data_IF_171810368075
#
_entry.id   IF_171810368075
#
_cell.length_a   1.000
_cell.length_b   1.000
_cell.length_c   1.000
_cell.angle_alpha   90.00
_cell.angle_beta   90.00
_cell.angle_gamma   90.00
#
_symmetry.space_group_name_H-M   'P 1'
#
loop_
_entity.id
_entity.type
_entity.pdbx_description
1 polymer ?
#
# COMPACT_ATOMS: atom_id res chain seq x y z
N UNK A 1 67.65 -4.29 12.21
CA UNK A 1 66.20 -3.51 12.05
C UNK A 1 65.90 -2.77 10.98
N UNK A 2 66.34 -3.35 9.93
CA UNK A 2 65.47 -2.63 8.65
C UNK A 2 64.52 -3.63 7.99
N UNK A 3 64.14 -4.92 8.17
CA UNK A 3 63.10 -5.42 8.28
C UNK A 3 61.75 -6.01 9.12
N UNK A 4 61.65 -5.12 10.37
CA UNK A 4 60.53 -4.89 10.76
C UNK A 4 59.78 -4.00 10.51
N UNK A 5 60.18 -2.95 9.87
CA UNK A 5 59.67 -1.63 9.56
C UNK A 5 58.60 -1.58 8.13
N UNK A 6 59.07 -2.86 7.21
CA UNK A 6 58.59 -3.13 5.95
C UNK A 6 57.02 -3.88 6.39
N UNK A 7 57.13 -4.50 7.06
CA UNK A 7 56.05 -5.46 7.68
C UNK A 7 54.89 -4.88 8.26
N UNK A 8 55.25 -3.91 8.78
CA UNK A 8 54.20 -3.04 9.52
C UNK A 8 53.37 -2.40 8.70
N UNK A 9 54.09 -1.23 7.67
CA UNK A 9 53.49 -0.57 6.17
C UNK A 9 53.14 -1.59 5.67
N UNK A 10 52.98 -2.90 5.18
CA UNK A 10 51.93 -3.78 4.62
C UNK A 10 50.84 -3.73 5.16
N UNK A 11 50.58 -3.83 6.57
CA UNK A 11 49.66 -4.01 7.33
C UNK A 11 48.59 -2.91 7.49
N UNK A 12 49.33 -1.58 6.95
CA UNK A 12 48.40 -0.36 7.51
C UNK A 12 47.88 -0.07 6.20
N UNK A 13 48.49 -0.56 4.78
CA UNK A 13 47.83 -0.52 3.36
C UNK A 13 46.52 -1.48 2.99
N UNK A 14 46.56 -2.58 3.94
CA UNK A 14 45.30 -3.61 4.10
C UNK A 14 43.87 -2.79 4.95
N UNK A 15 44.47 -1.70 6.04
CA UNK A 15 43.22 -1.35 6.57
C UNK A 15 42.64 0.22 6.25
N UNK A 16 43.85 0.46 4.96
CA UNK A 16 43.13 1.70 4.52
C UNK A 16 42.23 1.12 3.06
N UNK A 17 42.12 -0.31 2.41
CA UNK A 17 41.53 -0.14 1.71
C UNK A 17 39.96 -0.49 2.14
N UNK A 18 39.69 -0.63 3.77
CA UNK A 18 38.37 -0.42 3.97
C UNK A 18 36.91 -0.03 3.89
N UNK A 19 37.63 1.62 3.56
CA UNK A 19 36.82 2.59 3.69
C UNK A 19 36.01 3.53 2.28
N UNK A 20 36.35 2.43 1.10
CA UNK A 20 35.99 3.15 -0.29
C UNK A 20 34.25 3.01 -0.40
N UNK A 21 33.53 2.31 0.15
CA UNK A 21 32.52 1.91 0.27
C UNK A 21 31.03 2.61 1.05
N UNK A 22 30.80 4.09 1.24
CA UNK A 22 30.45 5.00 1.11
C UNK A 22 29.59 5.76 -0.06
N UNK A 23 29.75 4.93 -1.21
CA UNK A 23 29.01 5.23 -2.51
C UNK A 23 27.09 5.52 -1.75
N UNK A 24 27.18 6.38 -1.69
CA UNK A 24 25.63 6.59 -1.29
C UNK A 24 24.67 6.38 -2.03
N UNK A 25 24.11 4.57 -1.47
CA UNK A 25 22.93 3.76 -2.67
C UNK A 25 21.95 4.32 -2.46
N UNK A 26 21.64 4.58 -3.77
CA UNK A 26 20.42 5.12 -4.07
C UNK A 26 19.56 4.06 -4.94
N UNK A 27 18.47 4.11 -5.21
CA UNK A 27 17.71 3.28 -6.38
C UNK A 27 16.22 4.04 -6.65
N UNK A 28 15.76 3.99 -7.45
CA UNK A 28 14.29 4.41 -8.32
C UNK A 28 13.89 3.08 -8.46
N UNK A 29 12.72 2.35 -7.84
CA UNK A 29 12.06 1.23 -8.30
C UNK A 29 10.55 1.96 -8.52
N UNK A 30 9.98 1.76 -10.29
CA UNK A 30 8.72 1.94 -10.45
C UNK A 30 7.83 0.80 -10.33
N UNK A 31 6.94 1.13 -9.69
CA UNK A 31 5.52 -0.39 -9.22
C UNK A 31 4.11 0.01 -10.02
N UNK A 32 3.51 -0.81 -10.72
CA UNK A 32 2.42 -1.41 -10.97
C UNK A 32 1.29 -1.58 -10.28
N UNK A 33 0.24 -1.25 -9.61
CA UNK A 33 -0.44 -1.77 -8.89
C UNK A 33 -1.85 -1.98 -9.58
N UNK A 34 -2.66 -3.34 -9.30
CA UNK A 34 -3.56 -3.59 -9.86
C UNK A 34 -3.78 -4.15 -8.91
N UNK A 35 -5.48 -3.93 -8.48
CA UNK A 35 -6.56 -4.06 -7.73
C UNK A 35 -7.77 -4.89 -8.71
N UNK A 36 -8.01 -6.14 -8.36
CA UNK A 36 -9.27 -6.80 -8.78
C UNK A 36 -10.44 -6.44 -7.77
N UNK A 37 -11.52 -6.14 -8.97
CA UNK A 37 -12.95 -5.88 -7.78
C UNK A 37 -13.89 -7.22 -8.27
N UNK A 38 -14.84 -7.75 -7.32
CA UNK A 38 -15.54 -8.22 -8.30
C UNK A 38 -16.89 -8.06 -8.58
N UNK A 39 -16.63 -7.72 -9.80
CA UNK A 39 -17.87 -6.73 -11.03
C UNK A 39 -19.21 -7.82 -10.96
N UNK A 40 -19.22 -9.27 -10.71
CA UNK A 40 -19.92 -9.90 -11.18
C UNK A 40 -21.50 -9.44 -10.40
N UNK A 41 -21.61 -8.93 -9.57
CA UNK A 41 -22.57 -8.00 -8.42
C UNK A 41 -22.59 -6.86 -8.42
N UNK A 42 -22.15 -5.90 -9.26
CA UNK A 42 -22.15 -4.66 -9.34
C UNK A 42 -23.03 -4.11 -9.78
N UNK A 43 -24.01 -2.94 -9.44
CA UNK A 43 -25.43 -2.91 -10.23
C UNK A 43 -26.67 -3.50 -9.83
N UNK A 44 -26.52 -4.68 -9.28
CA UNK A 44 -27.62 -5.52 -9.33
C UNK A 44 -28.27 -6.40 -10.47
N UNK A 45 -29.21 -6.84 -10.67
CA UNK A 45 -29.71 -7.71 -11.97
C UNK A 45 -29.73 -6.81 -13.22
N UNK A 46 -30.14 -5.49 -13.15
CA UNK A 46 -30.73 -4.69 -13.93
C UNK A 46 -29.45 -3.87 -15.15
N UNK A 47 -28.23 -3.98 -14.92
CA UNK A 47 -27.23 -3.50 -15.50
C UNK A 47 -26.93 -4.31 -16.65
N UNK A 48 -26.96 -3.36 -17.77
CA UNK A 48 -26.80 -4.30 -19.15
C UNK A 48 -25.16 -4.43 -19.36
N UNK A 49 -24.68 -5.10 -20.31
CA UNK A 49 -23.32 -5.59 -20.57
C UNK A 49 -22.38 -4.70 -20.91
N UNK A 50 -22.94 -3.23 -21.32
CA UNK A 50 -22.65 -2.51 -21.75
C UNK A 50 -22.08 -1.13 -21.04
N UNK A 51 -22.97 -1.61 -20.16
CA UNK A 51 -22.88 -0.33 -18.62
C UNK A 51 -21.72 -0.79 -18.02
N UNK A 52 -21.93 -2.21 -17.68
CA UNK A 52 -20.73 -2.64 -16.99
C UNK A 52 -19.31 -2.61 -17.52
N UNK A 53 -19.38 -2.79 -18.52
CA UNK A 53 -18.13 -2.44 -19.69
C UNK A 53 -17.67 -0.76 -19.32
N UNK A 54 -18.56 -0.10 -19.75
CA UNK A 54 -17.97 1.34 -19.04
C UNK A 54 -18.26 1.68 -18.09
N UNK A 55 -18.64 1.15 -17.08
CA UNK A 55 -17.84 1.35 -15.33
C UNK A 55 -16.72 0.37 -15.26
N UNK A 56 -16.57 -0.58 -15.91
CA UNK A 56 -15.35 -1.40 -15.48
C UNK A 56 -14.45 -0.49 -15.84
N UNK A 57 -14.26 0.03 -17.16
CA UNK A 57 -13.26 0.56 -17.83
C UNK A 57 -13.02 2.28 -17.13
N UNK A 58 -14.11 2.71 -16.66
CA UNK A 58 -13.51 3.81 -15.77
C UNK A 58 -13.28 3.68 -14.68
N UNK A 59 -13.72 2.45 -14.23
CA UNK A 59 -12.40 1.66 -12.73
C UNK A 59 -11.27 1.85 -12.73
N UNK A 60 -10.91 1.09 -14.54
CA UNK A 60 -9.58 1.09 -14.66
C UNK A 60 -8.50 1.76 -14.43
N UNK A 61 -8.23 2.63 -14.49
CA UNK A 61 -7.60 4.10 -14.35
C UNK A 61 -7.34 4.02 -12.57
N UNK A 62 -8.84 3.80 -11.98
CA UNK A 62 -8.38 3.91 -10.19
C UNK A 62 -7.96 2.44 -10.05
N UNK A 63 -8.41 1.44 -10.33
CA UNK A 63 -7.65 0.16 -10.29
C UNK A 63 -6.44 -0.48 -10.59
N UNK A 64 -5.59 0.40 -11.82
CA UNK A 64 -4.29 0.21 -12.07
C UNK A 64 -3.83 1.98 -12.23
N UNK A 65 -2.82 1.45 -10.58
CA UNK A 65 -2.24 2.93 -10.16
C UNK A 65 -0.23 2.87 -10.48
N UNK A 66 -0.19 3.95 -10.91
CA UNK A 66 1.72 3.54 -11.28
C UNK A 66 2.33 4.45 -9.66
N UNK A 67 2.80 3.79 -9.32
CA UNK A 67 4.15 4.30 -8.35
C UNK A 67 5.57 4.24 -8.20
N UNK A 68 6.11 5.33 -7.67
CA UNK A 68 7.72 5.23 -7.83
C UNK A 68 8.15 4.99 -6.41
N UNK A 69 8.96 4.20 -6.09
CA UNK A 69 9.84 3.94 -4.93
C UNK A 69 10.97 4.43 -4.94
N UNK A 70 11.51 5.62 -4.14
CA UNK A 70 12.85 6.26 -4.21
C UNK A 70 13.36 5.63 -2.81
N UNK A 71 14.54 5.47 -3.17
CA UNK A 71 14.96 4.27 -1.67
C UNK A 71 16.79 4.59 -1.23
N UNK A 72 16.97 4.70 -0.41
CA UNK A 72 18.46 4.16 -0.08
C UNK A 72 18.70 3.11 0.70
N UNK A 73 19.88 3.01 1.69
CA UNK A 73 19.29 1.50 2.79
C UNK A 73 18.98 2.12 3.90
N UNK A 74 18.92 3.39 3.84
CA UNK A 74 17.75 3.55 5.49
C UNK A 74 16.52 3.93 5.20
N UNK A 75 16.08 5.06 3.98
CA UNK A 75 15.22 5.43 3.93
C UNK A 75 14.62 5.26 2.54
N UNK A 76 12.89 5.31 2.60
CA UNK A 76 12.70 5.32 1.05
C UNK A 76 10.94 6.14 1.46
N UNK A 77 11.16 6.82 0.37
CA UNK A 77 9.48 7.35 -0.25
C UNK A 77 8.44 6.59 -1.44
N UNK A 78 7.67 6.67 -1.26
CA UNK A 78 6.51 5.87 -1.90
C UNK A 78 5.68 6.32 -2.51
N UNK A 79 5.48 6.91 -3.83
CA UNK A 79 4.61 7.83 -4.03
C UNK A 79 3.96 7.08 -5.36
N UNK A 80 2.51 7.85 -5.53
CA UNK A 80 2.41 7.74 -7.01
C UNK A 80 2.40 8.31 -7.93
N UNK A 81 2.53 8.13 -8.74
CA UNK A 81 3.04 8.64 -10.19
C UNK A 81 2.00 9.46 -11.13
N UNK A 82 1.68 10.69 -10.85
CA UNK A 82 0.77 11.05 -11.83
C UNK A 82 0.46 10.95 -13.20
N UNK A 83 -0.81 10.31 -13.79
CA UNK A 83 -0.20 10.67 -14.82
C UNK A 83 -1.68 11.42 -15.44
N UNK A 84 -1.31 12.33 -16.10
CA UNK A 84 -1.72 13.41 -16.51
C UNK A 84 -2.60 13.24 -17.70
N UNK A 85 -4.25 13.47 -16.96
CA UNK A 85 -5.25 12.98 -17.86
C UNK A 85 -5.34 13.87 -19.18
N UNK A 86 -6.15 12.61 -19.98
CA UNK A 86 -6.29 13.58 -21.61
C UNK A 86 -7.51 14.61 -20.99
N UNK A 87 -7.16 15.65 -21.70
CA UNK A 87 -8.53 16.98 -21.64
C UNK A 87 -9.76 16.43 -21.57
N UNK A 88 -10.36 16.52 -21.01
CA UNK A 88 -12.26 15.73 -21.03
C UNK A 88 -12.36 14.60 -20.70
N UNK A 89 -11.48 13.82 -20.14
CA UNK A 89 -11.65 12.63 -18.67
C UNK A 89 -13.07 13.11 -17.59
N UNK A 90 -13.95 13.19 -18.18
CA UNK A 90 -15.08 13.68 -17.14
C UNK A 90 -15.46 12.31 -15.88
N UNK A 91 -13.91 12.30 -14.89
CA UNK A 91 -14.57 11.22 -14.29
C UNK A 91 -14.30 11.90 -12.75
N UNK A 92 -13.83 13.44 -13.24
CA UNK A 92 -13.72 14.31 -11.80
C UNK A 92 -15.22 14.63 -11.29
N UNK A 93 -15.80 14.00 -11.12
CA UNK A 93 -17.57 14.29 -10.16
C UNK A 93 -16.95 14.30 -9.35
N UNK A 94 -18.05 14.35 -7.74
CA UNK A 94 -17.75 13.98 -6.71
C UNK A 94 -17.72 12.40 -6.17
N UNK A 95 -17.51 11.79 -6.86
CA UNK A 95 -17.19 10.37 -6.92
C UNK A 95 -15.84 10.40 -6.97
N UNK A 96 -15.02 10.98 -7.73
CA UNK A 96 -13.28 11.21 -8.19
C UNK A 96 -12.68 12.05 -6.86
N UNK A 97 -13.38 12.80 -6.39
CA UNK A 97 -12.71 13.32 -5.36
C UNK A 97 -13.06 13.27 -4.06
N UNK A 98 -14.08 12.11 -3.82
CA UNK A 98 -14.21 11.09 -2.94
C UNK A 98 -13.60 10.06 -2.31
N UNK A 99 -13.19 9.65 -4.20
CA UNK A 99 -12.55 8.22 -4.15
C UNK A 99 -10.88 8.38 -3.79
N UNK A 100 -10.63 9.50 -4.44
CA UNK A 100 -9.09 10.15 -4.27
C UNK A 100 -8.62 10.24 -2.67
N UNK A 101 -9.58 10.56 -2.13
CA UNK A 101 -9.06 11.00 -0.82
C UNK A 101 -8.65 9.42 0.42
N UNK A 102 -9.19 8.53 -0.54
CA UNK A 102 -9.24 7.06 -0.05
C UNK A 102 -7.43 6.08 -0.38
N UNK A 103 -7.41 7.04 -1.35
CA UNK A 103 -5.88 6.53 -1.93
C UNK A 103 -4.88 7.21 -0.66
N UNK A 104 -4.05 6.22 -0.67
CA UNK A 104 -3.19 6.40 0.51
C UNK A 104 -1.91 7.56 -0.88
N UNK A 105 -1.65 8.84 0.08
CA UNK A 105 -0.71 9.60 -0.50
C UNK A 105 0.42 9.09 0.04
N UNK A 106 1.38 10.13 -0.58
CA UNK A 106 3.24 9.73 -0.47
C UNK A 106 3.01 9.27 1.35
N UNK A 107 4.10 7.79 1.33
CA UNK A 107 4.59 7.52 2.94
C UNK A 107 5.95 7.23 2.43
N UNK A 108 6.84 7.92 3.00
CA UNK A 108 8.14 8.03 3.89
C UNK A 108 8.57 7.06 4.57
N UNK A 109 9.37 5.94 4.91
CA UNK A 109 9.47 5.17 6.07
C UNK A 109 11.57 5.68 6.12
N UNK A 110 11.68 5.55 7.07
CA UNK A 110 12.80 4.88 7.79
C UNK A 110 13.10 3.66 8.44
N UNK A 111 14.22 2.59 8.03
CA UNK A 111 14.14 1.58 8.72
C UNK A 111 15.06 1.18 10.07
N UNK A 112 16.00 2.48 10.06
CA UNK A 112 16.61 2.73 11.46
C UNK A 112 16.28 3.28 12.14
N UNK A 113 15.47 4.05 12.22
CA UNK A 113 14.65 4.86 13.20
C UNK A 113 13.27 4.20 13.61
N UNK A 114 12.96 3.31 12.94
CA UNK A 114 12.04 2.53 12.62
C UNK A 114 10.57 3.31 12.74
N UNK A 115 10.25 4.49 11.69
CA UNK A 115 9.68 5.33 11.23
C UNK A 115 8.98 5.32 9.88
N UNK A 116 7.45 5.44 10.13
CA UNK A 116 6.55 6.18 8.80
C UNK A 116 5.64 6.77 8.91
N UNK A 117 6.03 7.95 7.90
CA UNK A 117 5.13 8.89 7.90
C UNK A 117 4.33 8.90 6.38
N UNK A 118 3.20 8.81 6.74
CA UNK A 118 1.80 8.96 5.64
C UNK A 118 1.47 10.79 5.24
N UNK A 119 1.68 11.24 4.29
CA UNK A 119 0.91 12.63 3.73
C UNK A 119 -0.84 11.55 3.20
N UNK A 120 -1.00 12.29 3.85
CA UNK A 120 -2.97 11.71 3.72
C UNK A 120 -3.81 13.18 3.30
N UNK A 121 -4.72 13.24 2.23
CA UNK A 121 -5.99 14.15 2.41
C UNK A 121 -6.89 13.61 2.20
N UNK A 122 -8.23 14.00 3.56
CA UNK A 122 -8.98 13.86 3.74
C UNK A 122 -10.28 14.72 3.69
N UNK A 123 -10.82 14.27 2.73
CA UNK A 123 -11.91 15.91 2.38
C UNK A 123 -11.58 17.22 2.39
N UNK A 124 -10.38 17.77 1.91
CA UNK A 124 -10.19 19.03 2.09
C UNK A 124 -8.95 19.43 3.01
N UNK A 125 -8.80 17.95 4.05
CA UNK A 125 -8.14 18.30 5.12
C UNK A 125 -6.36 17.57 5.09
N UNK A 126 -5.63 18.00 5.25
CA UNK A 126 -4.57 17.10 5.08
C UNK A 126 -4.06 16.64 6.67
N UNK A 127 -3.78 15.18 6.58
CA UNK A 127 -3.04 14.74 8.02
C UNK A 127 -1.69 13.98 7.81
N UNK A 128 -0.86 14.19 8.34
CA UNK A 128 0.35 13.55 8.77
C UNK A 128 0.05 12.38 9.56
N UNK A 129 -0.03 11.35 8.81
CA UNK A 129 -0.10 10.08 9.36
C UNK A 129 1.42 9.82 10.11
N UNK A 130 1.83 9.83 11.53
CA UNK A 130 3.26 9.44 11.80
C UNK A 130 2.86 8.31 12.95
N UNK A 131 3.53 7.05 12.60
CA UNK A 131 3.50 5.78 13.26
C UNK A 131 4.77 4.74 13.34
N UNK A 132 4.77 3.91 14.17
CA UNK A 132 6.02 2.84 13.70
C UNK A 132 5.95 2.16 12.37
N UNK A 133 7.14 1.97 11.79
CA UNK A 133 6.57 1.09 10.97
C UNK A 133 5.84 -0.47 11.36
N UNK A 134 5.29 -1.06 10.68
CA UNK A 134 4.61 -2.12 10.79
C UNK A 134 5.25 -3.66 10.89
N UNK A 135 5.66 -3.97 12.17
CA UNK A 135 6.05 -5.54 12.18
C UNK A 135 5.44 -6.53 11.33
N UNK A 136 6.19 -6.94 9.76
CA UNK A 136 5.38 -7.99 9.26
C UNK A 136 6.63 -9.34 9.58
N UNK A 137 6.11 -10.47 10.16
CA UNK A 137 6.92 -11.63 10.15
C UNK A 137 6.79 -12.95 9.13
N UNK A 138 7.75 -12.29 8.34
CA UNK A 138 7.76 -13.01 7.07
C UNK A 138 8.31 -14.66 6.99
N UNK A 139 7.98 -15.59 6.70
CA UNK A 139 8.23 -16.82 6.29
C UNK A 139 8.33 -17.05 5.10
N UNK A 140 10.50 -17.23 4.96
CA UNK A 140 10.75 -17.40 3.91
C UNK A 140 10.45 -19.24 3.46
N UNK A 141 10.51 -18.65 2.08
CA UNK A 141 9.86 -19.83 1.12
C UNK A 141 10.63 -20.35 0.08
N UNK A 142 10.83 -21.81 -0.29
CA UNK A 142 11.79 -22.10 -1.39
C UNK A 142 11.70 -21.89 -2.89
N UNK A 143 10.63 -21.01 -3.10
CA UNK A 143 10.50 -20.91 -4.38
C UNK A 143 10.89 -19.82 -4.92
N UNK A 144 11.47 -19.81 -6.50
CA UNK A 144 12.08 -18.95 -6.72
C UNK A 144 11.51 -18.82 -8.29
N UNK A 145 11.55 -17.07 -8.73
CA UNK A 145 11.38 -16.76 -10.08
C UNK A 145 12.28 -15.60 -10.71
N UNK A 146 12.36 -15.18 -12.31
CA UNK A 146 12.86 -13.79 -12.50
C UNK A 146 11.78 -13.36 -12.68
N UNK A 147 12.21 -12.14 -12.04
CA UNK A 147 11.23 -10.65 -12.38
C UNK A 147 12.12 -9.82 -13.08
N UNK A 148 12.19 -9.74 -14.23
CA UNK A 148 13.20 -8.77 -14.97
C UNK A 148 14.35 -9.61 -15.37
N UNK A 149 15.24 -8.97 -14.37
CA UNK A 149 16.59 -8.79 -14.64
C UNK A 149 17.46 -10.05 -13.33
N UNK A 150 16.09 -9.80 -12.19
CA UNK A 150 16.41 -10.05 -11.03
C UNK A 150 15.92 -11.41 -10.73
N UNK A 151 16.85 -12.45 -9.85
CA UNK A 151 16.34 -14.07 -9.40
C UNK A 151 15.22 -13.21 -8.15
N UNK A 152 14.46 -13.68 -8.07
CA UNK A 152 13.27 -13.65 -6.51
C UNK A 152 12.91 -14.66 -6.19
N UNK A 153 13.02 -14.69 -4.90
CA UNK A 153 12.45 -15.68 -3.82
C UNK A 153 11.19 -15.09 -3.30
N UNK A 154 10.32 -16.33 -2.94
CA UNK A 154 9.39 -15.81 -2.57
C UNK A 154 9.26 -16.12 -0.67
N UNK A 155 8.17 -15.12 0.25
CA UNK A 155 8.15 -14.94 1.25
C UNK A 155 6.43 -14.81 1.25
N UNK A 156 6.41 -15.14 2.60
CA UNK A 156 4.56 -15.05 2.94
C UNK A 156 4.89 -14.62 4.37
N UNK A 157 3.09 -13.57 4.73
CA UNK A 157 3.65 -13.22 6.05
C UNK A 157 1.83 -13.25 6.39
N UNK A 158 1.26 -12.95 7.31
CA UNK A 158 0.25 -13.16 7.31
C UNK A 158 -0.17 -11.05 8.17
N UNK A 159 -1.22 -10.30 7.99
CA UNK A 159 -1.32 -8.93 8.19
C UNK A 159 -3.17 -9.05 8.81
N UNK A 160 -3.13 -8.37 9.74
CA UNK A 160 -4.79 -8.43 10.21
C UNK A 160 -5.29 -7.56 8.94
N UNK A 161 -6.35 -7.81 9.05
CA UNK A 161 -7.44 -7.08 7.95
C UNK A 161 -7.53 -5.42 9.09
N UNK A 162 -7.61 -4.86 7.73
CA UNK A 162 -7.54 -2.68 8.02
C UNK A 162 -8.87 -2.29 7.69
N UNK A 163 -9.51 -1.91 8.81
CA UNK A 163 -10.48 -1.04 8.58
C UNK A 163 -11.15 -0.53 7.41
N UNK A 164 -9.70 0.21 7.28
CA UNK A 164 -9.95 1.66 6.04
C UNK A 164 -9.57 0.69 5.16
N UNK A 165 -8.82 -0.84 4.57
CA UNK A 165 -8.38 -1.57 3.10
C UNK A 165 -9.85 -1.78 2.31
N UNK A 166 -10.60 -0.79 2.14
CA UNK A 166 -11.37 -1.07 1.09
C UNK A 166 -11.00 -1.82 -0.06
N UNK A 167 -10.31 -2.12 -0.74
CA UNK A 167 -9.81 -2.81 -1.49
C UNK A 167 -10.11 -4.38 -1.20
N UNK A 168 -9.78 -4.77 -0.22
CA UNK A 168 -10.41 -6.24 0.32
C UNK A 168 -11.47 -6.45 1.59
N UNK A 169 -12.15 -5.17 1.28
CA UNK A 169 -13.54 -5.42 1.74
C UNK A 169 -14.18 -6.44 0.76
N UNK A 170 -15.76 -7.29 1.22
CA UNK A 170 -16.25 -8.16 0.80
C UNK A 170 -17.53 -8.11 1.33
N UNK A 171 -18.77 -8.21 0.28
CA UNK A 171 -19.70 -8.71 0.95
C UNK A 171 -20.10 -9.73 1.44
N UNK A 172 -20.72 -9.04 2.73
CA UNK A 172 -21.43 -10.48 3.57
C UNK A 172 -22.34 -11.08 3.18
N UNK A 173 -22.33 -12.42 2.73
CA UNK A 173 -22.91 -13.29 2.15
C UNK A 173 -24.07 -13.56 3.51
N UNK A 174 -25.74 -13.17 3.18
CA UNK A 174 -26.44 -13.02 3.98
C UNK A 174 -26.82 -14.77 4.46
N UNK A 175 -26.94 -15.70 2.92
CA UNK A 175 -26.47 -17.17 3.07
C UNK A 175 -26.11 -18.00 4.40
N UNK A 176 -24.70 -18.04 4.17
CA UNK A 176 -24.02 -18.73 4.77
C UNK A 176 -24.26 -18.99 6.21
N UNK A 177 -24.78 -18.04 7.09
CA UNK A 177 -24.71 -17.49 8.24
C UNK A 177 -26.31 -18.17 9.12
N UNK A 178 -27.15 -18.65 8.37
CA UNK A 178 -28.17 -19.14 8.51
C UNK A 178 -28.21 -20.55 8.79
N UNK A 179 -26.80 -21.21 8.63
CA UNK A 179 -26.61 -22.39 8.82
C UNK A 179 -26.03 -22.99 10.56
N UNK A 180 -25.18 -21.51 11.08
CA UNK A 180 -24.50 -21.87 12.65
C UNK A 180 -25.08 -20.70 13.90
N UNK A 181 -25.98 -20.03 13.03
CA UNK A 181 -26.51 -19.39 14.81
C UNK A 181 -28.31 -19.69 14.72
N UNK A 182 -28.48 -20.95 15.18
CA UNK A 182 -29.57 -21.51 15.38
C UNK A 182 -29.91 -20.91 16.96
N UNK A 183 -29.38 -19.78 17.95
CA UNK A 183 -29.28 -19.78 19.28
C UNK A 183 -29.13 -17.95 19.67
N UNK A 184 -29.46 -17.01 18.61
CA UNK A 184 -30.07 -15.65 19.11
C UNK A 184 -31.42 -15.43 19.14
N UNK A 185 -32.05 -14.68 20.03
CA UNK A 185 -33.67 -14.51 20.02
C UNK A 185 -33.58 -13.35 19.05
N UNK A 186 -34.83 -13.50 18.80
CA UNK A 186 -35.72 -12.12 18.17
C UNK A 186 -35.69 -11.09 18.77
N UNK A 187 -34.57 -9.51 19.12
CA UNK A 187 -35.11 -8.47 19.02
C UNK A 187 -35.16 -7.36 17.89
N UNK A 188 -36.20 -6.84 17.87
CA UNK A 188 -36.48 -6.32 16.61
C UNK A 188 -35.98 -4.76 17.20
N UNK A 189 -34.71 -4.62 17.24
CA UNK A 189 -34.39 -3.48 16.64
C UNK A 189 -33.53 -3.33 15.55
N UNK A 190 -34.08 -2.46 14.25
CA UNK A 190 -33.61 -2.49 13.32
C UNK A 190 -32.09 -1.18 13.23
N UNK A 191 -30.83 -1.57 13.83
CA UNK A 191 -29.76 -0.24 13.37
C UNK A 191 -29.70 -1.32 12.30
N UNK A 192 -29.37 -0.63 10.88
CA UNK A 192 -29.50 -0.37 9.44
C UNK A 192 -27.90 -0.03 9.28
N UNK A 193 -26.97 -0.64 9.72
CA UNK A 193 -25.08 -0.09 9.48
C UNK A 193 -25.32 -0.76 8.05
N UNK A 194 -24.36 0.18 7.11
CA UNK A 194 -23.81 -0.97 6.10
C UNK A 194 -22.58 -1.33 6.28
N UNK A 195 -22.09 -1.39 7.54
CA UNK A 195 -21.17 -2.09 8.07
C UNK A 195 -21.56 -3.57 8.71
N UNK A 196 -22.73 -3.62 8.29
CA UNK A 196 -23.27 -5.03 8.66
C UNK A 196 -23.22 -5.76 7.15
N UNK A 197 -23.04 -5.37 5.96
CA UNK A 197 -23.06 -5.78 5.13
C UNK A 197 -22.02 -6.07 4.12
N UNK A 198 -20.72 -5.58 4.76
CA UNK A 198 -19.34 -5.61 4.39
C UNK A 198 -18.33 -6.31 5.65
N UNK A 199 -17.74 -7.33 5.23
CA UNK A 199 -16.78 -8.37 5.75
C UNK A 199 -14.90 -7.85 5.51
N UNK A 200 -14.80 -7.04 6.62
CA UNK A 200 -13.22 -6.95 6.91
C UNK A 200 -12.15 -8.50 6.77
N UNK A 201 -11.78 -9.08 5.89
CA UNK A 201 -11.02 -10.32 6.44
C UNK A 201 -10.34 -10.25 7.60
N UNK A 202 -10.45 -10.90 8.39
CA UNK A 202 -9.09 -10.81 9.78
C UNK A 202 -7.74 -10.69 9.59
N UNK A 203 -7.72 -11.67 8.64
CA UNK A 203 -6.14 -12.11 8.22
C UNK A 203 -6.14 -11.73 6.45
N UNK A 204 -5.37 -11.70 6.04
CA UNK A 204 -4.90 -11.22 5.13
C UNK A 204 -3.29 -11.83 4.23
N UNK A 205 -3.17 -12.82 3.89
CA UNK A 205 -2.08 -13.53 3.41
C UNK A 205 -1.19 -12.59 2.12
N UNK A 206 0.13 -12.39 2.61
CA UNK A 206 0.59 -11.58 2.07
C UNK A 206 1.60 -12.58 1.49
N UNK A 207 1.67 -12.35 -0.31
CA UNK A 207 3.07 -13.22 -0.49
C UNK A 207 3.85 -12.05 -1.34
N UNK A 208 5.19 -12.14 -1.20
CA UNK A 208 6.10 -10.74 -1.63
C UNK A 208 7.68 -11.74 -2.19
N UNK A 209 8.03 -10.82 -3.61
CA UNK A 209 8.62 -11.67 -4.20
C UNK A 209 9.64 -10.72 -3.95
N UNK A 210 10.98 -10.97 -3.69
CA UNK A 210 11.94 -10.07 -3.40
C UNK A 210 13.75 -10.80 -3.82
N UNK A 211 13.97 -9.86 -3.74
CA UNK A 211 15.89 -10.12 -4.47
C UNK A 211 16.97 -9.32 -3.48
N UNK A 212 17.38 -10.68 -2.85
CA UNK A 212 18.66 -10.25 -2.59
C UNK A 212 19.89 -9.29 -3.38
N UNK A 213 19.86 -9.45 -4.37
CA UNK A 213 20.93 -8.78 -5.14
C UNK A 213 20.86 -7.37 -5.34
N UNK A 214 19.45 -6.69 -4.67
CA UNK A 214 19.38 -5.61 -4.40
C UNK A 214 19.21 -5.38 -2.49
N UNK A 215 20.80 -5.78 -1.75
CA UNK A 215 20.43 -6.01 -0.44
C UNK A 215 19.91 -4.07 0.23
N UNK A 216 18.92 -4.11 0.13
CA UNK A 216 17.84 -2.92 0.48
C UNK A 216 17.07 -3.76 1.49
N UNK A 217 16.53 -3.34 2.20
CA UNK A 217 15.33 -4.00 3.66
C UNK A 217 13.86 -3.14 3.23
N UNK A 218 13.77 -2.89 1.70
CA UNK A 218 12.67 -1.61 1.55
C UNK A 218 11.38 -2.39 0.40
N UNK A 219 10.63 -1.55 0.37
CA UNK A 219 9.55 -2.47 -0.32
C UNK A 219 8.53 -1.39 -0.76
N UNK A 220 7.63 -1.51 -1.62
CA UNK A 220 6.20 -0.60 -2.13
C UNK A 220 5.42 -0.37 -0.56
N UNK A 221 4.94 0.39 -0.58
CA UNK A 221 4.07 0.95 0.29
C UNK A 221 4.37 0.50 2.13
N UNK A 222 3.45 -0.23 2.62
CA UNK A 222 4.01 -0.72 4.36
C UNK A 222 4.98 -1.80 4.00
N UNK A 223 5.36 -2.44 2.87
CA UNK A 223 5.88 -3.43 2.50
C UNK A 223 7.67 -3.42 3.09
N UNK A 224 8.03 -4.05 3.99
CA UNK A 224 9.31 -4.00 4.00
C UNK A 224 10.17 -5.42 4.94
N UNK A 225 11.46 -4.97 5.15
CA UNK A 225 11.95 -6.06 5.94
C UNK A 225 12.42 -7.54 5.63
N UNK A 226 12.17 -7.33 4.44
CA UNK A 226 12.83 -8.83 3.85
C UNK A 226 14.18 -8.61 3.04
N UNK A 227 15.03 -9.56 3.22
CA UNK A 227 17.12 -9.32 2.75
C UNK A 227 17.07 -8.68 1.45
N UNK A 228 16.30 -7.79 1.11
CA UNK A 228 16.17 -7.47 -0.38
C UNK A 228 15.44 -6.91 -0.90
N UNK A 229 15.44 -6.03 -1.88
CA UNK A 229 14.15 -5.51 -2.43
C UNK A 229 13.06 -6.01 -2.88
N UNK A 230 11.72 -5.93 -2.31
CA UNK A 230 10.38 -6.64 -2.85
C UNK A 230 10.22 -5.92 -4.09
N UNK A 231 10.08 -6.80 -5.23
CA UNK A 231 9.77 -6.63 -6.28
C UNK A 231 8.16 -7.09 -6.72
N UNK A 232 7.67 -7.87 -6.24
CA UNK A 232 6.23 -8.11 -6.41
C UNK A 232 5.51 -8.26 -4.74
N UNK A 233 4.43 -8.05 -4.82
CA UNK A 233 2.93 -7.98 -3.22
C UNK A 233 2.20 -8.71 -3.76
N UNK A 234 1.52 -9.79 -3.33
CA UNK A 234 0.47 -10.15 -3.39
C UNK A 234 -0.37 -10.00 -2.44
N UNK A 235 -1.61 -9.31 -1.76
CA UNK A 235 -2.08 -8.90 -1.18
C UNK A 235 -4.16 -8.96 -1.48
N UNK A 236 -4.33 -9.94 -0.75
CA UNK A 236 -5.54 -9.76 -1.07
C UNK A 236 -6.02 -9.99 -2.17
N UNK A 237 -6.65 -9.37 -2.79
CA UNK A 237 -7.10 -8.59 -4.17
C UNK A 237 -6.09 -7.78 -5.02
N UNK A 238 -5.42 -7.60 -3.89
CA UNK A 238 -4.21 -6.18 -5.17
C UNK A 238 -2.79 -6.53 -4.94
N UNK A 239 -2.26 -6.56 -6.23
CA UNK A 239 -0.81 -6.87 -6.63
C UNK A 239 -0.21 -5.99 -7.35
N UNK A 240 0.96 -5.34 -6.49
CA UNK A 240 1.62 -4.71 -6.70
C UNK A 240 3.17 -5.03 -7.78
N UNK A 241 3.63 -4.87 -8.61
CA UNK A 241 4.42 -5.53 -9.47
C UNK A 241 5.79 -4.14 -9.75
N UNK A 242 6.83 -4.71 -9.59
CA UNK A 242 7.87 -3.61 -10.00
C UNK A 242 8.31 -3.76 -11.70
N UNK A 243 8.15 -2.96 -11.89
CA UNK A 243 8.48 -2.81 -13.47
C UNK A 243 9.63 -2.12 -14.23
N UNK A 244 10.30 -1.46 -13.28
CA UNK A 244 11.84 -0.65 -13.88
C UNK A 244 12.36 -0.41 -12.42
N UNK A 245 13.84 -0.43 -12.12
CA UNK A 245 14.77 -0.21 -11.12
C UNK A 245 15.84 0.26 -11.96
N UNK A 246 16.60 1.51 -11.46
CA UNK A 246 17.35 2.44 -11.64
C UNK A 246 18.10 2.30 -10.64
N UNK A 247 19.66 1.93 -10.73
CA UNK A 247 20.16 2.24 -9.53
C UNK A 247 21.26 3.19 -9.54
N UNK A 248 21.93 3.58 -8.58
CA UNK A 248 22.84 4.95 -9.03
C UNK A 248 21.96 5.82 -9.70
N UNK A 249 21.43 6.40 -10.17
CA UNK A 249 21.16 7.55 -11.05
C UNK A 249 21.69 8.27 -10.92
N UNK A 250 22.45 8.54 -11.68
CA UNK A 250 23.50 10.39 -12.04
C UNK A 250 22.68 11.80 -11.25
N UNK A 251 21.03 11.89 -11.39
CA UNK A 251 20.64 12.94 -10.37
C UNK A 251 20.69 12.13 -9.09
N UNK A 252 21.15 12.95 -7.83
CA UNK A 252 20.74 12.64 -6.88
C UNK A 252 18.92 12.60 -5.93
N UNK A 253 18.79 11.57 -5.90
CA UNK A 253 17.57 11.73 -4.93
C UNK A 253 17.19 12.04 -3.88
N UNK A 254 16.27 12.92 -3.85
CA UNK A 254 16.01 13.44 -2.80
C UNK A 254 14.64 13.21 -2.00
N UNK A 255 15.06 12.10 -1.02
CA UNK A 255 13.96 11.61 0.01
C UNK A 255 13.87 12.59 1.15
N UNK A 256 12.54 13.05 0.93
CA UNK A 256 12.44 14.32 1.16
C UNK A 256 10.91 13.62 2.59
N UNK A 257 11.21 13.18 3.77
CA UNK A 257 9.64 13.05 4.83
C UNK A 257 8.68 14.33 4.67
N UNK A 258 7.35 13.99 4.16
CA UNK A 258 6.43 14.74 4.39
C UNK A 258 6.63 15.73 5.72
N UNK A 259 5.92 16.49 6.13
CA UNK A 259 5.75 18.13 6.90
C UNK A 259 3.93 18.33 7.07
N UNK A 260 3.99 18.41 5.97
CA UNK A 260 2.87 19.29 6.07
C UNK A 260 0.97 18.57 6.29
N UNK A 261 0.54 19.27 7.65
CA UNK A 261 -0.76 18.49 7.52
C UNK A 261 -0.89 18.56 9.26
N UNK A 262 -2.17 17.93 9.42
CA UNK A 262 -2.77 17.60 10.88
C UNK A 262 -1.76 16.53 11.42
N UNK A 263 -0.94 16.25 12.46
CA UNK A 263 0.05 15.12 13.11
C UNK A 263 -1.47 14.34 13.68
N UNK A 264 -1.35 13.22 13.04
CA UNK A 264 -2.26 11.88 13.98
C UNK A 264 -1.49 11.05 13.90
N UNK A 265 -1.44 10.19 14.75
CA UNK A 265 -1.68 8.49 14.39
C UNK A 265 -2.41 7.49 13.67
N UNK A 266 -1.61 6.27 13.28
CA UNK A 266 -2.59 5.61 12.58
C UNK A 266 -4.04 5.35 12.87
N UNK A 267 -4.40 4.98 14.33
CA UNK A 267 -5.43 4.75 14.75
C UNK A 267 -6.49 6.12 15.27
N UNK A 268 -6.02 7.04 15.24
CA UNK A 268 -6.15 8.39 15.43
C UNK A 268 -7.06 8.54 14.09
N UNK A 269 -6.28 8.29 12.70
CA UNK A 269 -6.71 8.60 11.40
C UNK A 269 -7.77 7.59 11.03
N UNK A 270 -7.51 7.03 11.20
CA UNK A 270 -8.98 5.73 11.51
C UNK A 270 -9.79 5.53 12.12
N UNK A 271 -10.25 6.37 13.58
CA UNK A 271 -11.48 7.05 14.02
C UNK A 271 -11.77 8.57 13.12
N UNK A 272 -11.39 9.24 12.43
CA UNK A 272 -11.55 10.27 11.84
C UNK A 272 -12.03 9.75 10.78
N UNK A 273 -11.71 9.50 9.73
CA UNK A 273 -12.05 8.11 8.81
C UNK A 273 -13.56 7.68 8.95
N UNK A 274 -13.69 7.11 10.20
CA UNK A 274 -14.70 6.32 10.37
C UNK A 274 -15.97 7.45 10.79
N UNK A 275 -15.71 8.55 11.93
CA UNK A 275 -16.38 9.79 12.37
C UNK A 275 -17.37 10.61 10.76
N UNK A 276 -15.95 10.66 9.93
CA UNK A 276 -16.38 11.56 8.73
C UNK A 276 -17.24 10.72 7.70
N UNK A 277 -17.08 9.35 7.64
CA UNK A 277 -18.05 8.41 6.75
C UNK A 277 -19.39 8.55 7.24
N UNK A 278 -19.07 8.29 8.72
CA UNK A 278 -20.98 7.98 9.63
C UNK A 278 -21.48 9.29 8.81
N UNK A 279 -20.82 10.61 9.44
CA UNK A 279 -21.11 11.38 9.59
C UNK A 279 -21.85 12.32 8.05
N UNK A 280 -21.21 11.52 7.05
CA UNK A 280 -21.33 11.72 5.93
C UNK A 280 -23.03 11.15 5.41
N UNK A 281 -22.59 9.58 6.03
CA UNK A 281 -23.61 8.60 5.88
C UNK A 281 -25.30 9.30 6.36
N UNK A 282 -25.17 9.69 7.35
CA UNK A 282 -26.36 10.16 7.94
C UNK A 282 -26.73 11.68 7.23
N UNK A 283 -25.96 12.18 6.78
CA UNK A 283 -26.70 13.53 6.07
C UNK A 283 -26.94 13.30 4.70
N UNK A 284 -26.46 12.55 3.78
CA UNK A 284 -26.84 12.10 2.59
C UNK A 284 -27.70 10.67 2.49
N UNK A 285 -27.40 9.88 3.40
CA UNK A 285 -28.65 8.11 3.63
C UNK A 285 -30.50 8.99 4.25
N UNK A 286 -30.70 10.56 4.61
CA UNK A 286 -31.58 10.73 5.09
C UNK A 286 -32.62 11.38 4.28
N UNK A 287 -32.21 10.98 2.78
CA UNK A 287 -33.43 12.22 1.89
C UNK A 287 -33.89 11.28 0.22
N UNK A 288 -33.43 9.77 0.79
CA UNK A 288 -34.36 8.97 -0.14
C UNK A 288 -35.79 8.43 0.49
N UNK A 289 -35.75 8.52 1.91
CA UNK A 289 -37.26 7.81 2.71
C UNK A 289 -37.92 8.58 2.32
N UNK A 290 -38.26 9.43 2.39
CA UNK A 290 -39.96 10.40 1.79
C UNK A 290 -40.39 11.03 0.84
N UNK A 291 -40.60 9.70 -0.42
CA UNK A 291 -41.47 10.03 -1.18
C UNK A 291 -41.63 8.75 -2.44
N UNK A 292 -42.68 7.89 -2.06
CA UNK A 292 -43.90 7.38 -2.42
C UNK A 292 -44.55 6.45 -1.55
#
# INVERSE_FOLDING_TARGET
MKSLSIKFFSFLILLASGTLMAQDFQGRAHYMSKTTVDMSNFGGNQMSEQQRRMIAERMKSMLEKSYILSFNRTESIYKEEEKLEAPGGGGGGRMGGMMGSFTAGPQYKNVKDQVLIQDQEFFGKQFLIKDSIPQLEWKMENESKQIGQYLSFKATAIKKGDDLDFANMRRRNRDTDQRNDSNKSKDSTKSNSTTDEFEVPKEIVITAWYTPQIPVNQGPGEYWGLPGLILEVNAGRTTILCTKIEINPSDKIDIKAPSKGKEVTKKEYETIVKEKTEEMREMYGGRGRGRN
#
